data_IF_835819973206
#
_entry.id   IF_835819973206
#
_cell.length_a   1.000
_cell.length_b   1.000
_cell.length_c   1.000
_cell.angle_alpha   90.00
_cell.angle_beta   90.00
_cell.angle_gamma   90.00
#
_symmetry.space_group_name_H-M   'P 1'
#
loop_
_entity.id
_entity.type
_entity.pdbx_description
1 polymer ?
#
# COMPACT_ATOMS: atom_id res chain seq x y z
N UNK A 1 12.50 -19.09 -2.26
CA UNK A 1 13.97 -19.30 -1.92
C UNK A 1 14.83 -18.23 -2.64
N UNK A 2 14.83 -17.08 -1.85
CA UNK A 2 15.30 -15.70 -2.50
C UNK A 2 16.76 -15.86 -3.34
N UNK A 3 17.46 -16.45 -2.73
CA UNK A 3 19.02 -16.87 -3.63
C UNK A 3 18.60 -17.61 -4.96
N UNK A 4 17.88 -18.83 -5.25
CA UNK A 4 17.59 -19.35 -6.08
C UNK A 4 17.31 -18.16 -7.33
N UNK A 5 16.12 -17.45 -6.90
CA UNK A 5 15.32 -16.55 -7.32
C UNK A 5 16.20 -15.01 -8.11
N UNK A 6 16.96 -15.20 -7.38
CA UNK A 6 18.29 -13.99 -7.94
C UNK A 6 19.13 -14.72 -9.00
N UNK A 7 19.72 -15.86 -8.47
CA UNK A 7 20.33 -16.48 -9.57
C UNK A 7 20.12 -16.97 -11.05
N UNK A 8 18.83 -17.19 -11.29
CA UNK A 8 17.74 -17.29 -12.60
C UNK A 8 17.93 -15.86 -12.62
N UNK A 9 17.59 -14.72 -11.80
CA UNK A 9 17.34 -13.58 -12.61
C UNK A 9 19.09 -13.39 -13.26
N UNK A 10 19.71 -13.55 -12.51
CA UNK A 10 21.21 -13.07 -12.91
C UNK A 10 21.73 -13.85 -14.34
N UNK A 11 21.10 -15.45 -14.49
CA UNK A 11 20.93 -16.28 -15.62
C UNK A 11 20.36 -15.58 -16.99
N UNK A 12 19.58 -15.20 -16.64
CA UNK A 12 18.22 -14.23 -17.35
C UNK A 12 18.98 -13.17 -18.10
N UNK A 13 19.93 -12.37 -16.99
CA UNK A 13 20.61 -10.85 -17.69
C UNK A 13 21.97 -11.49 -18.08
N UNK A 14 22.58 -12.57 -18.12
CA UNK A 14 23.33 -13.15 -18.83
C UNK A 14 22.89 -13.75 -20.14
N UNK A 15 21.65 -14.27 -19.88
CA UNK A 15 21.14 -14.90 -21.59
C UNK A 15 21.10 -13.51 -22.31
N UNK A 16 20.32 -12.25 -21.65
CA UNK A 16 19.71 -11.02 -22.73
C UNK A 16 20.98 -10.22 -23.27
N UNK A 17 21.96 -10.47 -22.21
CA UNK A 17 23.15 -9.77 -22.73
C UNK A 17 23.96 -10.24 -23.64
N UNK A 18 23.75 -11.87 -24.31
CA UNK A 18 24.51 -12.51 -24.90
C UNK A 18 24.63 -12.58 -26.16
N UNK A 19 25.88 -12.66 -26.85
CA UNK A 19 26.01 -12.29 -28.34
C UNK A 19 25.77 -13.64 -28.87
N UNK A 20 24.73 -13.93 -30.01
CA UNK A 20 24.30 -15.25 -30.60
C UNK A 20 23.93 -16.48 -29.26
N UNK A 21 23.72 -16.03 -28.60
CA UNK A 21 23.33 -16.65 -27.32
C UNK A 21 23.95 -18.19 -26.81
N UNK A 22 25.40 -17.46 -26.87
CA UNK A 22 26.83 -17.74 -26.36
C UNK A 22 26.84 -17.02 -24.95
N UNK A 23 27.00 -18.07 -23.61
CA UNK A 23 27.30 -17.39 -22.64
C UNK A 23 28.90 -17.73 -21.99
N UNK A 24 29.45 -16.73 -22.05
CA UNK A 24 31.27 -17.44 -21.49
C UNK A 24 31.12 -18.00 -20.02
N UNK A 25 32.13 -19.10 -19.99
CA UNK A 25 32.71 -19.59 -18.92
C UNK A 25 32.90 -18.59 -17.94
N UNK A 26 32.02 -18.93 -16.87
CA UNK A 26 32.34 -18.02 -15.45
C UNK A 26 31.87 -18.64 -14.08
N UNK A 27 32.46 -17.88 -13.20
CA UNK A 27 31.95 -18.22 -11.68
C UNK A 27 30.74 -17.01 -11.43
N UNK A 28 29.85 -16.75 -10.89
CA UNK A 28 29.48 -15.59 -10.26
C UNK A 28 29.09 -16.19 -8.76
N UNK A 29 29.80 -15.05 -7.91
CA UNK A 29 29.66 -15.12 -6.47
C UNK A 29 28.97 -13.62 -6.04
N UNK A 30 27.98 -13.79 -5.80
CA UNK A 30 27.13 -12.60 -5.54
C UNK A 30 26.21 -12.69 -4.21
N UNK A 31 26.04 -11.43 -3.54
CA UNK A 31 25.27 -11.19 -2.43
C UNK A 31 24.62 -9.74 -2.18
N UNK A 32 23.62 -9.96 -1.52
CA UNK A 32 23.14 -8.38 -1.39
C UNK A 32 23.86 -7.45 -0.67
N UNK A 33 23.97 -5.94 -0.86
CA UNK A 33 25.13 -5.43 0.02
C UNK A 33 24.12 -4.52 1.07
N UNK A 34 22.59 -4.40 0.69
CA UNK A 34 21.79 -3.67 1.43
C UNK A 34 20.58 -5.18 1.52
N UNK A 35 20.03 -5.92 3.12
CA UNK A 35 18.82 -6.77 3.11
C UNK A 35 17.36 -6.14 2.88
N UNK A 36 17.66 -4.57 3.40
CA UNK A 36 16.04 -3.99 2.33
C UNK A 36 16.58 -3.31 1.16
N UNK A 37 16.00 -3.80 0.00
CA UNK A 37 16.02 -3.40 -1.14
C UNK A 37 14.34 -3.05 -2.02
N UNK A 38 14.08 -1.63 -1.57
CA UNK A 38 12.55 -1.59 -1.28
C UNK A 38 11.60 -0.39 -2.19
N UNK A 39 11.07 -0.31 -3.12
CA UNK A 39 10.10 0.90 -3.43
C UNK A 39 8.73 1.22 -2.61
N UNK A 40 8.57 2.24 -2.49
CA UNK A 40 7.06 2.41 -2.14
C UNK A 40 6.13 2.96 -3.25
N UNK A 41 5.06 2.63 -3.03
CA UNK A 41 3.93 2.89 -3.79
C UNK A 41 2.64 3.69 -3.02
N UNK A 42 2.78 4.68 -3.55
CA UNK A 42 0.96 5.12 -3.06
C UNK A 42 -0.17 5.22 -3.72
N UNK A 43 -0.87 4.24 -3.04
CA UNK A 43 -1.83 3.56 -3.60
C UNK A 43 -3.31 4.72 -3.61
N UNK A 44 -3.42 5.50 -2.11
CA UNK A 44 -4.38 6.41 -2.19
C UNK A 44 -4.32 7.51 -3.27
N UNK A 45 -3.36 8.41 -3.40
CA UNK A 45 -3.45 9.45 -4.44
C UNK A 45 -3.36 9.04 -5.80
N UNK A 46 -2.87 7.93 -6.11
CA UNK A 46 -3.14 7.51 -7.46
C UNK A 46 -3.35 6.11 -7.37
N UNK A 47 -4.70 5.68 -7.87
CA UNK A 47 -4.81 3.60 -7.68
C UNK A 47 -4.64 3.60 -9.00
N UNK A 48 -3.35 2.24 -8.30
CA UNK A 48 -2.48 1.48 -9.31
C UNK A 48 -3.55 -0.02 -9.93
N UNK A 49 -3.84 -0.01 -10.43
CA UNK A 49 -4.97 -1.32 -10.93
C UNK A 49 -3.69 -2.69 -10.76
N UNK A 50 -4.46 -3.66 -10.25
CA UNK A 50 -3.74 -5.36 -9.86
C UNK A 50 -2.61 -5.68 -10.99
N UNK A 51 -2.86 -5.06 -12.27
CA UNK A 51 -1.82 -5.79 -13.58
C UNK A 51 -0.77 -4.89 -13.73
N UNK A 52 -0.89 -3.33 -13.04
CA UNK A 52 0.29 -2.77 -12.90
C UNK A 52 1.16 -2.88 -11.87
N UNK A 53 0.55 -3.35 -10.48
CA UNK A 53 1.32 -3.72 -9.43
C UNK A 53 2.37 -5.01 -9.63
N UNK A 54 1.35 -5.81 -10.33
CA UNK A 54 1.70 -7.19 -11.00
C UNK A 54 3.23 -6.67 -11.57
N UNK A 55 3.22 -5.80 -12.90
CA UNK A 55 4.05 -5.57 -13.43
C UNK A 55 5.52 -4.56 -12.83
N UNK A 56 5.02 -4.17 -11.97
CA UNK A 56 6.26 -3.22 -10.72
C UNK A 56 6.83 -4.54 -10.22
N UNK A 57 6.40 -5.78 -9.49
CA UNK A 57 6.58 -6.63 -9.28
C UNK A 57 7.44 -7.30 -9.96
N UNK A 58 7.47 -7.64 -11.08
CA UNK A 58 8.10 -7.90 -12.27
C UNK A 58 9.30 -7.29 -12.25
N UNK A 59 9.08 -6.18 -12.84
CA UNK A 59 10.20 -5.29 -12.67
C UNK A 59 11.19 -5.08 -11.65
N UNK A 60 10.78 -5.56 -10.02
CA UNK A 60 11.34 -5.45 -8.84
C UNK A 60 12.78 -6.38 -8.70
N UNK A 61 11.45 -7.81 -8.99
CA UNK A 61 12.35 -8.91 -9.19
C UNK A 61 13.57 -9.15 -9.88
N UNK A 62 13.40 -8.44 -11.44
CA UNK A 62 14.19 -8.50 -12.34
C UNK A 62 15.40 -7.58 -11.80
N UNK A 63 15.58 -6.11 -11.20
CA UNK A 63 16.55 -5.65 -10.30
C UNK A 63 16.75 -6.23 -8.98
N UNK A 64 16.11 -7.38 -8.85
CA UNK A 64 16.63 -8.61 -7.40
C UNK A 64 16.46 -7.50 -5.62
N UNK A 65 15.09 -6.62 -6.13
CA UNK A 65 14.63 -5.75 -5.31
C UNK A 65 13.79 -6.67 -4.37
N UNK A 66 13.50 -6.64 -2.87
CA UNK A 66 12.67 -7.74 -2.23
C UNK A 66 11.66 -7.18 -1.24
N UNK A 67 11.33 -5.87 -1.02
CA UNK A 67 10.33 -5.22 -1.10
C UNK A 67 9.72 -4.07 -1.07
N UNK A 68 8.00 -4.23 -1.01
CA UNK A 68 7.00 -3.52 -1.99
C UNK A 68 6.48 -3.22 -0.51
N UNK A 69 6.53 -1.40 -0.23
CA UNK A 69 5.58 -1.30 0.57
C UNK A 69 4.46 -0.37 -0.31
N UNK A 70 3.42 -0.49 0.11
CA UNK A 70 2.19 -0.13 -0.48
C UNK A 70 1.60 0.78 0.76
N UNK A 71 1.30 2.46 0.43
CA UNK A 71 1.13 3.07 1.04
C UNK A 71 -0.90 3.19 0.72
N UNK A 72 -1.37 2.64 1.53
CA UNK A 72 -3.01 1.98 0.71
C UNK A 72 -4.12 3.05 1.35
N UNK A 73 -4.08 3.84 2.11
CA UNK A 73 -5.02 4.91 2.69
C UNK A 73 -4.21 6.86 2.94
N UNK A 74 -5.15 7.51 2.96
CA UNK A 74 -4.39 9.00 2.89
C UNK A 74 -6.08 9.52 2.54
N UNK A 75 -5.84 10.60 2.96
CA UNK A 75 -6.80 11.64 2.87
C UNK A 75 -7.93 11.25 1.40
N UNK A 76 -7.12 11.01 0.19
CA UNK A 76 -7.45 11.08 -1.26
C UNK A 76 -8.58 9.79 -1.43
N UNK A 77 -8.05 8.35 -0.68
CA UNK A 77 -8.40 7.69 -0.78
C UNK A 77 -8.23 6.04 0.10
N UNK A 78 -9.39 5.77 0.57
CA UNK A 78 -9.56 4.38 1.36
C UNK A 78 -9.48 3.15 0.75
N UNK A 79 -8.23 2.44 0.26
CA UNK A 79 -7.96 1.47 -0.93
C UNK A 79 -7.98 0.01 -0.49
N UNK A 80 -8.06 -0.36 0.49
CA UNK A 80 -8.57 -1.58 1.45
C UNK A 80 -9.54 -1.83 2.16
N UNK A 81 -9.94 -2.97 0.99
CA UNK A 81 -11.43 -3.28 1.86
C UNK A 81 -11.26 -3.80 3.51
N UNK A 82 -12.12 -3.92 4.28
CA UNK A 82 -12.49 -4.42 5.55
C UNK A 82 -14.12 -5.05 5.86
N UNK A 83 -14.53 -6.03 5.57
CA UNK A 83 -15.70 -6.41 5.51
C UNK A 83 -16.65 -6.05 6.40
N UNK A 84 -15.87 -5.88 8.06
CA UNK A 84 -16.19 -4.99 9.56
C UNK A 84 -17.26 -4.04 9.10
N UNK A 85 -16.14 -2.83 7.67
CA UNK A 85 -16.52 -1.50 7.72
C UNK A 85 -16.58 -1.67 6.49
N UNK A 86 -17.76 -2.01 5.64
CA UNK A 86 -17.90 -1.99 4.23
C UNK A 86 -18.00 0.01 4.06
N UNK A 87 -18.61 0.81 4.77
CA UNK A 87 -18.77 2.40 4.44
C UNK A 87 -17.02 2.44 4.16
N UNK A 88 -16.04 2.64 4.42
CA UNK A 88 -14.80 2.45 4.27
C UNK A 88 -14.50 2.47 2.47
N UNK A 89 -14.86 1.39 1.99
CA UNK A 89 -14.94 1.28 0.02
C UNK A 89 -16.15 2.19 -0.03
N UNK A 90 -17.52 1.86 0.41
CA UNK A 90 -18.34 2.61 -0.27
C UNK A 90 -18.14 4.21 -0.67
N UNK A 91 -17.69 4.84 0.37
CA UNK A 91 -17.49 6.65 0.82
C UNK A 91 -16.16 6.89 0.66
N UNK A 92 -15.09 6.09 1.50
CA UNK A 92 -13.54 6.69 1.61
C UNK A 92 -12.97 5.99 0.45
N UNK A 93 -13.07 5.57 -0.38
CA UNK A 93 -12.56 5.17 -2.04
C UNK A 93 -13.35 6.46 -3.01
N UNK A 94 -14.13 7.16 -2.68
CA UNK A 94 -14.78 7.98 -3.64
C UNK A 94 -14.20 9.19 -3.68
N UNK A 95 -13.69 9.74 -4.43
CA UNK A 95 -12.68 10.63 -5.24
C UNK A 95 -13.84 11.91 -5.59
N UNK A 96 -14.40 12.97 -5.02
CA UNK A 96 -15.10 13.68 -5.72
C UNK A 96 -15.00 14.65 -6.99
N UNK A 97 -13.35 14.62 -7.24
CA UNK A 97 -13.14 15.67 -8.11
C UNK A 97 -12.48 15.08 -9.42
N UNK A 98 -12.26 13.37 -9.27
CA UNK A 98 -11.93 12.53 -10.17
C UNK A 98 -12.84 11.21 -10.22
N UNK A 99 -14.03 11.64 -10.80
CA UNK A 99 -14.54 10.18 -10.76
C UNK A 99 -14.22 9.01 -11.48
N UNK A 100 -13.57 8.95 -12.23
CA UNK A 100 -12.34 8.08 -12.63
C UNK A 100 -11.33 6.72 -11.16
N UNK A 101 -11.63 8.01 -10.71
CA UNK A 101 -10.13 7.37 -9.53
C UNK A 101 -11.68 7.02 -8.48
N UNK A 102 -12.49 7.41 -8.86
CA UNK A 102 -13.87 6.81 -7.35
C UNK A 102 -14.27 5.43 -7.28
N UNK A 103 -14.76 4.96 -6.20
CA UNK A 103 -15.12 3.55 -5.63
C UNK A 103 -14.05 2.39 -6.32
N UNK A 104 -12.65 3.30 -6.32
CA UNK A 104 -11.60 2.31 -6.58
C UNK A 104 -10.84 1.90 -5.13
N UNK A 105 -10.74 0.47 -5.04
CA UNK A 105 -10.51 -0.18 -3.81
C UNK A 105 -9.77 -1.75 -4.53
N UNK A 106 -8.96 -2.06 -3.56
CA UNK A 106 -8.90 -3.72 -3.86
C UNK A 106 -9.31 -4.42 -2.53
N UNK A 107 -9.55 -5.59 -3.11
CA UNK A 107 -10.41 -6.60 -2.00
C UNK A 107 -9.43 -7.61 -1.87
N UNK A 108 -9.84 -8.29 -0.47
CA UNK A 108 -9.36 -9.19 -0.11
C UNK A 108 -8.65 -10.30 -0.99
N UNK A 109 -9.70 -10.47 -1.93
CA UNK A 109 -8.67 -11.66 -2.41
C UNK A 109 -8.15 -11.11 -3.33
N UNK A 110 -7.70 -9.64 -4.25
CA UNK A 110 -6.87 -9.01 -5.38
C UNK A 110 -5.66 -8.86 -4.48
N UNK A 111 -5.82 -8.68 -3.04
CA UNK A 111 -4.72 -8.67 -1.93
C UNK A 111 -3.87 -9.71 -1.78
N UNK A 112 -4.86 -10.98 -1.34
CA UNK A 112 -3.87 -12.44 -0.91
C UNK A 112 -3.48 -12.84 -2.60
N UNK A 113 -4.08 -12.52 -3.87
CA UNK A 113 -3.53 -12.34 -5.00
C UNK A 113 -2.40 -12.16 -5.28
N UNK A 114 -2.17 -10.81 -4.58
CA UNK A 114 -0.50 -10.09 -5.23
C UNK A 114 0.14 -10.48 -4.17
N UNK A 115 0.11 -10.65 -2.64
CA UNK A 115 0.89 -11.26 -1.94
C UNK A 115 1.59 -12.25 -2.58
N UNK A 116 0.65 -13.72 -2.93
CA UNK A 116 1.24 -14.47 -3.52
C UNK A 116 2.24 -14.65 -4.91
N UNK A 117 1.62 -13.77 -5.08
CA UNK A 117 2.36 -13.43 -6.66
C UNK A 117 3.44 -12.56 -6.37
N UNK A 118 3.86 -11.67 -5.66
CA UNK A 118 5.09 -11.09 -5.30
C UNK A 118 6.14 -12.51 -4.37
N UNK A 119 5.33 -12.49 -3.33
CA UNK A 119 5.98 -13.86 -2.88
C UNK A 119 6.61 -15.10 -3.82
N UNK A 120 6.40 -15.30 -4.74
CA UNK A 120 6.83 -16.16 -5.87
C UNK A 120 7.92 -15.60 -6.07
N UNK A 121 8.01 -14.65 -6.29
CA UNK A 121 9.29 -13.84 -6.60
C UNK A 121 10.39 -13.07 -5.51
N UNK A 122 10.10 -13.37 -4.67
CA UNK A 122 10.85 -13.69 -3.34
C UNK A 122 10.59 -11.92 -3.16
N UNK A 123 9.91 -11.44 -3.04
CA UNK A 123 8.96 -10.08 -2.80
C UNK A 123 8.10 -9.93 -1.61
N UNK A 124 8.31 -9.13 -0.40
CA UNK A 124 7.94 -9.23 0.63
C UNK A 124 7.27 -7.42 0.57
N UNK A 125 5.31 -7.64 0.47
CA UNK A 125 4.40 -6.64 0.59
C UNK A 125 4.40 -6.51 1.82
N UNK A 126 4.80 -5.18 2.43
CA UNK A 126 4.79 -4.23 3.56
C UNK A 126 3.56 -3.29 3.66
N UNK A 127 2.16 -3.03 4.01
CA UNK A 127 1.19 -2.79 4.13
C UNK A 127 1.21 -1.73 4.79
N UNK A 128 0.54 -0.27 4.71
CA UNK A 128 0.74 0.96 5.20
C UNK A 128 -0.77 1.14 5.53
N UNK A 129 -1.39 1.44 6.40
CA UNK A 129 -2.85 2.41 6.55
C UNK A 129 -2.23 3.83 7.55
N UNK A 130 -2.28 4.67 7.15
CA UNK A 130 -1.74 6.17 7.78
C UNK A 130 -2.81 6.69 8.58
N UNK A 131 -2.03 6.22 10.60
CA UNK A 131 -3.14 6.28 11.16
C UNK A 131 -2.16 7.42 12.06
N UNK A 132 -2.58 8.28 12.99
CA UNK A 132 -3.98 8.96 13.08
C UNK A 132 -4.53 9.53 12.61
N UNK A 133 -3.28 10.12 11.70
CA UNK A 133 -3.52 11.38 10.87
C UNK A 133 -3.85 11.18 9.22
N UNK A 134 -3.94 11.53 8.29
CA UNK A 134 -4.36 11.64 7.16
C UNK A 134 -5.38 11.00 6.66
N UNK A 135 -6.27 11.06 7.67
CA UNK A 135 -7.72 9.88 8.01
C UNK A 135 -9.05 10.27 7.67
N UNK A 136 -8.78 11.79 6.17
CA UNK A 136 -10.55 12.18 5.72
C UNK A 136 -11.42 11.24 4.90
N UNK A 137 -10.29 10.08 4.34
CA UNK A 137 -11.30 8.57 3.82
C UNK A 137 -12.06 7.96 4.60
N UNK A 138 -11.13 7.92 5.58
CA UNK A 138 -11.73 6.60 6.90
C UNK A 138 -12.67 7.56 7.61
N UNK A 139 -12.75 9.15 7.75
CA UNK A 139 -14.35 10.00 8.08
C UNK A 139 -15.10 9.92 7.46
N UNK A 140 -14.99 9.78 6.06
CA UNK A 140 -16.02 9.88 5.05
C UNK A 140 -16.60 8.54 5.26
N UNK A 141 -15.94 7.86 5.51
CA UNK A 141 -16.61 6.31 6.00
C UNK A 141 -17.21 6.34 7.27
N UNK A 142 -16.68 6.51 7.96
CA UNK A 142 -17.01 6.63 9.65
C UNK A 142 -16.43 7.61 10.39
N UNK A 143 -17.68 8.57 10.12
CA UNK A 143 -17.42 9.84 10.60
C UNK A 143 -17.81 10.07 12.38
N UNK A 144 -18.12 9.08 12.60
CA UNK A 144 -18.27 8.78 14.44
C UNK A 144 -16.79 9.03 15.41
N UNK A 145 -15.73 8.13 14.23
CA UNK A 145 -14.32 8.24 15.11
C UNK A 145 -13.36 9.65 14.92
N UNK A 146 -14.10 10.77 14.29
CA UNK A 146 -13.80 11.85 14.69
C UNK A 146 -13.92 12.25 15.99
N UNK A 147 -13.44 13.83 16.51
CA UNK A 147 -13.38 14.31 17.54
C UNK A 147 -14.70 14.99 17.67
N UNK A 148 -14.76 15.71 16.42
CA UNK A 148 -15.92 16.74 16.37
C UNK A 148 -16.87 16.24 15.69
N UNK A 149 -17.02 15.17 14.97
CA UNK A 149 -17.87 14.63 14.38
C UNK A 149 -18.15 15.11 12.98
N UNK A 150 -19.48 15.60 11.93
CA UNK A 150 -19.99 16.10 10.97
C UNK A 150 -20.10 15.17 9.81
N UNK A 151 -19.28 16.06 8.56
CA UNK A 151 -19.72 15.47 6.97
C UNK A 151 -18.20 15.39 6.74
N UNK A 152 -17.55 14.53 6.21
CA UNK A 152 -15.97 14.65 5.61
C UNK A 152 -15.90 13.46 4.15
N UNK A 153 -15.49 14.58 3.23
CA UNK A 153 -15.42 14.67 1.98
C UNK A 153 -14.05 14.22 1.47
N UNK A 154 -14.07 13.18 0.66
CA UNK A 154 -12.52 13.23 -0.05
C UNK A 154 -12.10 13.96 -1.06
N UNK A 155 -11.26 14.63 -1.19
CA UNK A 155 -10.56 15.31 -1.72
C UNK A 155 -9.59 15.29 -2.06
N UNK A 156 -8.86 16.61 -3.28
CA UNK A 156 -7.58 16.82 -3.86
C UNK A 156 -6.97 17.61 -2.73
N UNK A 157 -5.97 18.18 -1.94
CA UNK A 157 -4.99 18.97 -1.16
C UNK A 157 -4.99 20.18 -2.09
N UNK A 158 -5.34 20.06 -2.88
CA UNK A 158 -5.19 21.73 -3.35
C UNK A 158 -6.86 22.73 -3.25
N UNK A 159 -7.47 21.94 -2.84
CA UNK A 159 -8.83 22.64 -2.86
C UNK A 159 -8.50 23.54 -1.64
N UNK A 160 -8.86 25.16 -2.00
CA UNK A 160 -8.93 25.75 -0.85
C UNK A 160 -9.34 25.80 0.75
N UNK A 161 -10.80 24.98 0.57
CA UNK A 161 -11.61 24.51 1.36
C UNK A 161 -10.64 23.96 2.39
N UNK A 162 -9.80 23.23 2.40
CA UNK A 162 -8.84 22.11 2.99
C UNK A 162 -7.55 23.17 3.38
N UNK A 163 -7.31 23.92 2.82
CA UNK A 163 -5.88 24.91 3.52
C UNK A 163 -6.80 25.58 5.09
N UNK A 164 -7.81 25.92 5.27
CA UNK A 164 -8.10 26.62 6.75
C UNK A 164 -8.84 25.21 7.18
N UNK A 165 -9.06 23.85 7.12
CA UNK A 165 -9.08 22.84 8.09
C UNK A 165 -7.89 22.55 8.97
N UNK A 166 -8.07 22.67 10.19
CA UNK A 166 -6.91 22.53 11.11
C UNK A 166 -6.43 20.51 10.88
N UNK A 167 -5.35 20.29 11.00
CA UNK A 167 -4.88 19.14 11.24
C UNK A 167 -5.37 18.30 11.94
N UNK A 168 -5.86 18.75 13.29
CA UNK A 168 -6.36 18.12 14.25
C UNK A 168 -8.31 17.43 13.09
N UNK A 169 -8.47 18.11 12.24
CA UNK A 169 -9.91 17.95 11.87
C UNK A 169 -9.83 16.49 10.81
N UNK A 170 -8.33 16.35 10.62
CA UNK A 170 -8.26 14.86 9.45
C UNK A 170 -6.99 13.74 10.53
N UNK A 171 -7.57 13.59 11.55
CA UNK A 171 -7.69 12.81 12.59
C UNK A 171 -8.98 11.67 13.24
N UNK A 172 -7.84 10.91 13.45
CA UNK A 172 -9.32 10.48 14.33
C UNK A 172 -9.33 10.47 15.76
N UNK A 173 -10.72 10.28 16.52
CA UNK A 173 -9.90 10.74 17.77
C UNK A 173 -9.48 9.85 18.92
N UNK A 174 -7.85 9.72 19.05
CA UNK A 174 -7.35 9.00 20.00
C UNK A 174 -8.03 8.83 21.53
N UNK A 175 -8.87 9.76 21.71
CA UNK A 175 -9.62 9.54 23.16
C UNK A 175 -10.76 8.94 22.92
N UNK A 176 -11.53 8.16 21.75
CA UNK A 176 -12.39 8.17 21.61
C UNK A 176 -12.18 6.38 21.66
N UNK A 177 -12.77 5.66 22.49
CA UNK A 177 -12.39 4.34 22.47
C UNK A 177 -12.72 3.57 21.74
N UNK A 178 -13.96 4.06 20.79
CA UNK A 178 -13.89 3.06 19.26
C UNK A 178 -13.15 3.21 18.19
N UNK A 179 -12.37 4.14 18.23
CA UNK A 179 -10.79 4.48 17.25
C UNK A 179 -10.17 3.69 17.85
N UNK A 180 -10.02 2.75 19.04
CA UNK A 180 -8.70 1.89 19.33
C UNK A 180 -9.88 0.29 19.02
N UNK A 181 -10.71 0.37 19.13
CA UNK A 181 -11.35 -0.58 18.56
C UNK A 181 -10.81 -0.59 17.13
N UNK A 182 -11.80 0.48 16.40
CA UNK A 182 -11.19 0.27 14.86
C UNK A 182 -9.83 0.07 14.65
N UNK A 183 -8.65 0.56 14.98
CA UNK A 183 -6.96 0.57 14.60
C UNK A 183 -7.07 -1.29 15.17
N UNK A 184 -7.77 -1.65 16.00
CA UNK A 184 -7.43 -3.33 16.38
C UNK A 184 -7.58 -4.04 15.29
N UNK A 185 -9.25 -3.77 14.50
CA UNK A 185 -9.67 -4.45 14.11
C UNK A 185 -8.67 -4.12 12.58
N UNK A 186 -8.37 -3.32 11.78
CA UNK A 186 -7.48 -2.78 10.67
C UNK A 186 -6.41 -3.79 10.81
N UNK A 187 -5.48 -3.54 12.34
CA UNK A 187 -4.13 -4.23 12.48
C UNK A 187 -4.77 -6.11 11.84
N UNK A 188 -5.48 -6.79 12.64
CA UNK A 188 -6.23 -8.19 12.38
C UNK A 188 -6.59 -8.29 10.88
N UNK A 189 -7.28 -7.40 10.41
CA UNK A 189 -7.52 -7.60 8.79
C UNK A 189 -6.62 -7.90 7.90
N UNK A 190 -4.95 -6.38 8.29
CA UNK A 190 -3.85 -6.71 7.40
C UNK A 190 -3.43 -8.03 8.18
N UNK A 191 -2.81 -8.23 9.54
CA UNK A 191 -2.78 -9.88 9.15
C UNK A 191 -2.68 -10.62 9.05
N UNK A 192 -4.50 -10.99 8.25
CA UNK A 192 -4.59 -11.72 7.68
C UNK A 192 -4.39 -12.13 6.45
N UNK A 193 -3.93 -10.87 5.69
CA UNK A 193 -4.04 -10.62 4.27
C UNK A 193 -2.54 -10.72 4.24
N UNK A 194 -1.53 -10.25 4.86
CA UNK A 194 0.14 -9.89 4.70
C UNK A 194 0.74 -10.56 5.44
N UNK A 195 1.60 -11.53 4.90
CA UNK A 195 2.60 -12.07 5.83
C UNK A 195 3.75 -11.43 6.14
N UNK A 196 3.92 -10.20 5.94
CA UNK A 196 5.27 -9.68 6.29
C UNK A 196 5.27 -8.93 7.50
N UNK A 197 6.51 -9.79 8.19
CA UNK A 197 6.97 -8.97 9.80
C UNK A 197 6.57 -7.68 9.95
N UNK A 198 6.14 -7.06 9.19
CA UNK A 198 6.05 -5.40 9.32
C UNK A 198 4.98 -5.17 9.28
N UNK A 199 4.12 -3.93 9.15
CA UNK A 199 2.57 -3.27 9.52
C UNK A 199 3.13 -2.11 9.44
N UNK A 200 3.21 -0.79 8.39
CA UNK A 200 3.40 0.79 8.71
C UNK A 200 2.02 0.79 9.15
N UNK A 201 1.79 2.09 10.22
CA UNK A 201 1.16 2.78 10.94
C UNK A 201 1.32 4.37 10.04
N UNK A 202 1.64 4.74 9.17
CA UNK A 202 2.20 6.06 8.96
C UNK A 202 2.82 6.57 10.10
N UNK A 203 2.08 7.70 10.86
CA UNK A 203 2.00 8.57 11.69
C UNK A 203 2.83 9.95 11.43
N UNK A 204 2.64 10.32 10.18
CA UNK A 204 2.96 11.79 10.14
C UNK A 204 2.70 12.95 9.82
N UNK A 205 2.73 14.31 10.30
CA UNK A 205 1.71 15.25 10.26
C UNK A 205 0.99 15.58 11.85
N UNK A 206 0.87 14.43 13.05
CA UNK A 206 0.05 14.40 14.15
C UNK A 206 0.64 15.27 15.17
N UNK A 207 1.25 15.93 14.98
CA UNK A 207 1.82 17.55 15.80
C UNK A 207 0.80 18.67 16.51
#
# INVERSE_FOLDING_TARGET
IPGLNHALVTLQQLIWNSTKGLLPELTITDHPRFSYRGIMLDCSRHFWEISELKKTIDQMAFFKLNTLHLHLTDNQGWRFAIDKYPQLTKKGSYYYDYPELSGKYYSKSDLKDLVNYASLRGITIIPEIDLPGHCISLLAGLPELSCQGGIFETYPEEREANKRKRVAEHMICIGNPQSLAFVEDVVDALTEIFPSPYIHLGGDEVG
#
